data_IF_487047222912
#
_entry.id   IF_487047222912
#
_cell.length_a   1.000
_cell.length_b   1.000
_cell.length_c   1.000
_cell.angle_alpha   90.00
_cell.angle_beta   90.00
_cell.angle_gamma   90.00
#
_symmetry.space_group_name_H-M   'P 1'
#
loop_
_entity.id
_entity.type
_entity.pdbx_description
1 polymer ?
#
# COMPACT_ATOMS: atom_id res chain seq x y z
N UNK A 1 -3.43 64.60 14.52
CA UNK A 1 -2.22 63.82 14.68
C UNK A 1 -2.50 63.00 15.77
N UNK A 2 -2.09 61.60 15.36
CA UNK A 2 -2.56 60.02 16.05
C UNK A 2 -3.52 59.88 16.53
N UNK A 3 -4.37 59.26 16.08
CA UNK A 3 -5.15 57.88 17.00
C UNK A 3 -4.36 56.67 17.34
N UNK A 4 -4.53 56.53 18.94
CA UNK A 4 -4.46 55.53 19.11
C UNK A 4 -4.78 54.27 17.88
N UNK A 5 -3.69 53.43 18.09
CA UNK A 5 -3.75 52.45 17.45
C UNK A 5 -4.53 51.21 18.07
N UNK A 6 -5.06 50.96 17.53
CA UNK A 6 -6.22 49.57 18.20
C UNK A 6 -5.29 48.45 18.83
N UNK A 7 -5.77 48.18 19.88
CA UNK A 7 -5.27 46.26 20.14
C UNK A 7 -6.59 45.65 20.23
N UNK A 8 -6.74 44.94 18.96
CA UNK A 8 -7.35 43.86 18.88
C UNK A 8 -6.65 42.55 19.03
N UNK A 9 -6.28 41.91 20.10
CA UNK A 9 -5.86 40.01 20.15
C UNK A 9 -6.89 39.44 19.50
N UNK A 10 -6.92 38.69 18.53
CA UNK A 10 -6.91 37.42 17.99
C UNK A 10 -6.24 36.87 17.15
N UNK A 11 -5.57 35.42 17.94
CA UNK A 11 -6.67 34.23 18.08
C UNK A 11 -7.24 34.02 16.97
N UNK A 12 -6.66 33.07 16.68
CA UNK A 12 -7.09 31.62 15.53
C UNK A 12 -7.15 32.01 14.35
N UNK A 13 -6.17 32.01 13.65
CA UNK A 13 -6.57 31.14 12.18
C UNK A 13 -5.31 30.30 11.03
N UNK A 14 -5.10 29.07 12.40
CA UNK A 14 -4.28 27.75 12.22
C UNK A 14 -5.43 27.01 11.92
N UNK A 15 -5.86 26.65 11.09
CA UNK A 15 -6.49 25.05 10.89
C UNK A 15 -5.68 23.92 11.23
N UNK A 16 -5.33 23.24 12.29
CA UNK A 16 -4.23 22.21 12.20
C UNK A 16 -3.05 22.53 11.37
N UNK A 17 -2.47 23.99 11.71
CA UNK A 17 -0.80 24.56 11.75
C UNK A 17 -0.85 25.01 10.12
N UNK A 18 -1.77 24.96 9.37
CA UNK A 18 -1.38 25.23 7.79
C UNK A 18 -2.59 26.69 7.57
N UNK A 19 -1.61 27.24 6.68
CA UNK A 19 -2.34 28.91 6.13
C UNK A 19 -3.87 28.45 5.42
N UNK A 20 -4.61 29.63 5.95
CA UNK A 20 -5.93 29.40 5.12
C UNK A 20 -6.57 29.21 3.74
N UNK A 21 -5.78 29.24 3.11
CA UNK A 21 -5.74 29.11 1.58
C UNK A 21 -5.36 27.72 1.37
N UNK A 22 -4.75 26.65 1.98
CA UNK A 22 -4.13 25.10 2.12
C UNK A 22 -5.33 24.48 2.61
N UNK A 23 -6.46 24.49 2.85
CA UNK A 23 -7.28 24.04 3.18
C UNK A 23 -7.43 22.74 2.37
N UNK A 24 -7.06 21.58 3.00
CA UNK A 24 -7.56 20.05 2.15
C UNK A 24 -9.06 20.03 2.57
N UNK A 25 -9.81 20.71 0.96
CA UNK A 25 -11.11 20.39 1.10
C UNK A 25 -11.83 19.03 1.45
N UNK A 26 -12.47 18.76 2.64
CA UNK A 26 -12.98 18.09 2.53
C UNK A 26 -13.91 17.16 2.19
N UNK A 27 -14.45 16.54 0.89
CA UNK A 27 -15.54 16.34 -0.53
C UNK A 27 -16.69 17.16 0.28
N UNK A 28 -16.98 18.10 -0.84
CA UNK A 28 -18.63 18.36 -0.88
C UNK A 28 -18.80 18.65 -2.28
N UNK A 29 -19.34 18.58 -3.05
CA UNK A 29 -20.28 18.81 -4.55
C UNK A 29 -19.80 18.19 -5.42
N UNK A 30 -20.67 17.22 -6.14
CA UNK A 30 -20.63 16.86 -7.68
C UNK A 30 -20.79 17.77 -8.11
N UNK A 31 -20.11 17.96 -9.87
CA UNK A 31 -20.66 18.68 -10.70
C UNK A 31 -20.50 17.51 -12.11
N UNK A 32 -21.46 17.76 -12.68
CA UNK A 32 -21.52 16.49 -13.81
C UNK A 32 -21.09 17.54 -15.06
N UNK A 33 -19.85 17.37 -15.71
CA UNK A 33 -19.15 18.10 -16.22
C UNK A 33 -18.74 16.51 -17.33
N UNK A 34 -19.49 16.38 -18.78
CA UNK A 34 -18.99 15.67 -19.80
C UNK A 34 -17.89 16.25 -20.35
N UNK A 35 -17.00 15.62 -20.65
CA UNK A 35 -15.84 15.47 -21.38
C UNK A 35 -14.47 16.82 -21.11
N UNK A 36 -13.89 15.71 -20.40
CA UNK A 36 -12.33 15.29 -21.14
C UNK A 36 -11.60 14.65 -19.33
N UNK A 37 -11.42 13.28 -19.97
CA UNK A 37 -10.70 12.54 -19.12
C UNK A 37 -9.12 13.17 -19.08
N UNK A 38 -8.79 13.78 -18.14
CA UNK A 38 -7.45 14.60 -17.87
C UNK A 38 -6.74 13.53 -16.96
N UNK A 39 -5.71 12.95 -16.92
CA UNK A 39 -5.13 12.08 -15.84
C UNK A 39 -5.00 12.82 -14.20
N UNK A 40 -5.64 12.27 -13.13
CA UNK A 40 -5.23 12.76 -12.18
C UNK A 40 -3.88 13.23 -11.64
N UNK A 41 -3.39 14.34 -12.09
CA UNK A 41 -2.30 15.14 -11.02
C UNK A 41 -1.98 15.35 -10.24
N UNK A 42 -1.40 14.50 -9.33
CA UNK A 42 -0.66 14.76 -8.25
C UNK A 42 0.80 15.61 -7.32
N UNK A 43 1.05 16.27 -6.95
CA UNK A 43 2.04 16.90 -6.66
C UNK A 43 2.44 16.45 -5.36
N UNK A 44 3.98 16.25 -5.18
CA UNK A 44 4.62 16.41 -3.51
C UNK A 44 5.93 17.83 -3.58
N UNK A 45 6.35 17.72 -2.49
CA UNK A 45 7.73 19.26 -1.89
C UNK A 45 8.72 17.20 -1.85
N UNK A 46 9.20 17.42 -3.09
CA UNK A 46 11.10 17.13 -2.11
C UNK A 46 12.40 18.30 -1.50
N UNK A 47 11.88 18.24 -0.11
CA UNK A 47 12.86 18.87 0.15
C UNK A 47 14.30 18.82 -0.17
N UNK A 48 15.23 19.36 0.04
CA UNK A 48 16.71 19.11 -0.36
C UNK A 48 17.14 18.55 1.37
N UNK A 49 18.31 17.74 1.39
CA UNK A 49 18.61 17.25 3.02
C UNK A 49 18.93 18.73 4.00
N UNK A 50 18.89 19.64 2.87
CA UNK A 50 19.32 20.95 4.15
C UNK A 50 18.19 21.57 3.79
N UNK A 51 16.87 21.16 3.86
CA UNK A 51 16.21 22.60 3.60
C UNK A 51 15.63 22.71 4.63
N UNK A 52 14.71 23.60 5.25
CA UNK A 52 14.38 24.19 6.41
C UNK A 52 13.47 23.42 7.06
N UNK A 53 13.43 23.18 8.36
CA UNK A 53 12.14 22.79 9.14
C UNK A 53 10.83 23.10 8.49
N UNK A 54 10.58 24.16 8.38
CA UNK A 54 8.85 23.59 7.02
C UNK A 54 8.90 23.20 6.16
N UNK A 55 10.00 23.24 5.38
CA UNK A 55 10.41 22.29 4.13
C UNK A 55 10.07 20.87 4.27
N UNK A 56 11.26 20.31 5.54
CA UNK A 56 11.16 19.39 5.89
C UNK A 56 9.37 18.30 6.56
N UNK A 57 9.35 19.56 7.04
CA UNK A 57 7.66 19.26 7.11
C UNK A 57 6.56 18.74 6.50
N UNK A 58 6.94 19.33 5.03
CA UNK A 58 6.14 19.36 4.06
C UNK A 58 6.46 17.75 3.41
N UNK A 59 7.62 17.26 3.90
CA UNK A 59 7.86 16.19 2.94
C UNK A 59 6.95 14.86 3.19
N UNK A 60 6.78 14.54 2.22
CA UNK A 60 5.67 13.53 1.67
C UNK A 60 4.56 14.15 1.88
N UNK A 61 4.26 14.97 2.21
CA UNK A 61 2.72 15.69 2.16
C UNK A 61 1.96 15.80 0.32
N UNK A 62 1.08 15.22 0.25
CA UNK A 62 0.98 15.05 -1.03
C UNK A 62 -0.43 16.42 -1.65
N UNK A 63 -0.62 16.48 -2.64
CA UNK A 63 -1.69 17.00 -3.24
C UNK A 63 -2.65 16.98 -4.46
N UNK A 64 -3.48 17.55 -4.91
CA UNK A 64 -4.10 17.37 -5.98
C UNK A 64 -3.93 18.54 -6.87
N UNK A 65 -3.81 19.48 -6.75
CA UNK A 65 -3.38 20.76 -7.21
C UNK A 65 -1.93 20.81 -6.77
N UNK A 66 -0.89 21.46 -7.64
CA UNK A 66 0.28 22.08 -7.89
C UNK A 66 0.11 23.04 -6.76
N UNK A 67 0.86 23.07 -5.66
CA UNK A 67 1.29 23.31 -3.98
C UNK A 67 1.87 25.12 -4.67
N UNK A 68 1.61 25.97 -4.07
CA UNK A 68 2.08 27.14 -3.95
C UNK A 68 3.69 27.14 -3.04
N UNK A 69 4.65 27.96 -3.70
CA UNK A 69 5.99 27.93 -2.80
C UNK A 69 5.77 27.96 -0.93
N UNK A 70 6.05 27.40 -0.60
CA UNK A 70 5.70 27.27 1.28
C UNK A 70 5.84 28.32 1.69
N UNK A 71 7.45 28.86 1.13
CA UNK A 71 7.76 30.62 1.51
C UNK A 71 8.69 31.11 0.68
N UNK A 72 8.93 32.53 0.51
CA UNK A 72 9.37 33.09 -0.89
C UNK A 72 10.63 32.93 -1.15
N UNK A 73 11.95 32.36 -0.37
CA UNK A 73 13.17 31.74 -0.48
C UNK A 73 13.42 30.62 -0.49
N UNK A 74 11.99 29.90 -0.63
CA UNK A 74 12.01 28.20 -0.84
C UNK A 74 12.51 27.67 -2.19
N UNK A 75 13.50 26.53 -2.36
CA UNK A 75 14.48 25.98 -2.87
C UNK A 75 14.07 24.72 -3.25
N UNK A 76 12.58 24.01 -2.57
CA UNK A 76 12.04 22.91 -2.45
C UNK A 76 11.79 22.24 -4.20
N UNK A 77 12.11 20.87 -4.30
CA UNK A 77 11.88 20.45 -5.51
C UNK A 77 10.67 20.17 -5.73
N UNK A 78 8.91 20.37 -6.85
CA UNK A 78 7.98 20.22 -6.82
C UNK A 78 8.19 18.66 -7.59
N UNK A 79 7.45 17.60 -7.04
CA UNK A 79 7.64 16.31 -8.37
C UNK A 79 5.94 16.37 -8.25
N UNK A 80 5.85 16.16 -9.82
CA UNK A 80 4.40 15.49 -10.40
C UNK A 80 4.41 13.97 -10.10
N UNK A 81 2.99 13.54 -9.88
CA UNK A 81 2.66 12.12 -10.36
C UNK A 81 1.73 12.11 -11.06
N UNK A 82 1.48 11.30 -12.09
CA UNK A 82 -0.05 11.02 -12.59
C UNK A 82 -0.08 10.12 -12.39
N UNK A 83 -1.26 9.78 -11.92
CA UNK A 83 -2.35 8.74 -11.46
C UNK A 83 -2.08 7.94 -12.50
N UNK A 84 -1.00 6.51 -12.44
CA UNK A 84 -0.88 5.57 -13.97
C UNK A 84 -2.43 4.60 -13.60
N UNK A 85 -3.13 4.79 -15.29
CA UNK A 85 -4.03 3.77 -15.30
C UNK A 85 -3.34 2.27 -16.11
N UNK A 86 -3.87 1.38 -15.29
CA UNK A 86 -3.35 0.07 -15.92
C UNK A 86 -4.60 -0.24 -16.83
N UNK A 87 -3.99 0.14 -18.51
CA UNK A 87 -5.27 -0.29 -19.36
C UNK A 87 -5.46 -2.11 -19.57
N UNK A 88 -6.89 -2.43 -19.21
CA UNK A 88 -7.79 -2.20 -20.08
C UNK A 88 -9.10 -2.07 -19.08
N UNK A 89 -9.10 -1.12 -18.18
CA UNK A 89 -10.44 -0.58 -17.34
C UNK A 89 -10.13 0.76 -16.84
N UNK A 90 -8.91 0.97 -16.78
CA UNK A 90 -9.08 2.71 -16.40
C UNK A 90 -9.24 3.11 -14.76
N UNK A 91 -9.18 1.69 -13.57
CA UNK A 91 -10.15 2.61 -12.45
C UNK A 91 -8.93 2.52 -11.55
N UNK A 92 -7.78 1.75 -11.20
CA UNK A 92 -7.12 2.03 -10.87
C UNK A 92 -6.59 2.83 -10.02
N UNK A 93 -6.29 3.54 -8.88
CA UNK A 93 -5.70 5.23 -9.08
C UNK A 93 -4.99 4.73 -7.81
N UNK A 94 -3.23 5.11 -8.27
CA UNK A 94 -2.45 4.46 -7.46
C UNK A 94 -2.25 5.70 -6.18
N UNK A 95 -1.44 5.46 -5.19
CA UNK A 95 -1.70 6.32 -3.84
C UNK A 95 -0.18 6.75 -4.37
N UNK A 96 -0.16 8.46 -3.85
CA UNK A 96 0.69 9.43 -4.25
C UNK A 96 1.77 8.91 -3.02
N UNK A 97 2.87 8.73 -3.92
CA UNK A 97 4.29 7.61 -3.13
C UNK A 97 4.59 6.68 -3.03
N UNK A 98 3.34 5.82 -3.42
CA UNK A 98 3.76 3.92 -4.24
C UNK A 98 4.93 3.95 -4.74
N UNK A 99 6.05 3.29 -4.62
CA UNK A 99 7.05 3.19 -5.84
C UNK A 99 6.64 1.24 -6.24
N UNK A 100 6.03 1.16 -7.22
CA UNK A 100 5.54 -0.31 -7.51
C UNK A 100 7.31 -1.18 -7.76
N UNK A 101 8.09 -0.62 -8.05
CA UNK A 101 9.20 -1.41 -7.88
C UNK A 101 10.20 -1.59 -6.94
N UNK A 102 9.91 -0.72 -5.92
CA UNK A 102 9.86 -0.69 -4.71
C UNK A 102 9.28 -1.87 -3.82
N UNK A 103 7.98 -1.78 -4.30
CA UNK A 103 7.45 -2.52 -3.50
C UNK A 103 7.61 -4.01 -3.90
N UNK A 104 8.04 -4.05 -4.88
CA UNK A 104 8.14 -5.65 -5.87
C UNK A 104 9.64 -6.18 -5.14
N UNK A 105 10.05 -5.65 -5.12
CA UNK A 105 11.88 -5.64 -4.63
C UNK A 105 11.47 -5.71 -2.80
N UNK A 106 10.68 -4.95 -2.12
CA UNK A 106 10.40 -5.61 -1.18
C UNK A 106 9.98 -7.07 -0.80
N UNK A 107 9.35 -7.35 -1.62
CA UNK A 107 8.10 -8.83 -1.61
C UNK A 107 9.14 -9.91 -2.17
N UNK A 108 9.77 -9.83 -2.81
CA UNK A 108 10.94 -10.57 -3.50
C UNK A 108 11.83 -10.94 -2.19
N UNK A 109 12.21 -9.49 -1.71
CA UNK A 109 13.14 -10.06 -0.53
C UNK A 109 12.74 -10.75 0.66
N UNK A 110 11.14 -10.18 1.21
CA UNK A 110 10.70 -11.13 2.29
C UNK A 110 10.47 -12.03 2.21
N UNK A 111 9.99 -12.50 0.23
CA UNK A 111 10.36 -14.04 0.10
C UNK A 111 11.42 -15.38 0.41
N UNK A 112 12.42 -14.22 0.38
CA UNK A 112 13.86 -14.71 0.53
C UNK A 112 14.16 -15.26 1.75
N UNK A 113 13.77 -14.06 2.61
CA UNK A 113 13.51 -13.65 4.36
C UNK A 113 12.60 -15.14 5.15
N UNK A 114 11.42 -14.90 4.17
CA UNK A 114 10.21 -16.58 4.56
C UNK A 114 11.08 -17.91 4.38
N UNK A 115 11.78 -18.24 3.17
CA UNK A 115 12.19 -19.34 2.70
C UNK A 115 13.69 -19.73 3.67
N UNK A 116 14.89 -18.43 4.03
CA UNK A 116 16.10 -18.85 5.05
C UNK A 116 15.59 -19.21 6.44
N UNK A 117 14.17 -18.38 6.83
CA UNK A 117 13.63 -18.66 7.64
C UNK A 117 12.93 -20.39 8.08
N UNK A 118 12.14 -20.61 7.13
CA UNK A 118 12.11 -22.00 6.85
C UNK A 118 12.64 -22.79 6.65
N UNK A 119 14.14 -23.04 6.26
CA UNK A 119 15.02 -23.69 6.10
C UNK A 119 16.12 -23.30 7.94
N UNK A 120 16.12 -22.65 8.44
CA UNK A 120 16.47 -22.63 9.40
C UNK A 120 15.67 -23.74 10.66
N UNK A 121 14.04 -23.11 10.60
CA UNK A 121 13.27 -23.92 11.64
C UNK A 121 13.56 -25.22 11.49
N UNK A 122 13.53 -25.96 9.71
CA UNK A 122 13.67 -27.39 9.80
C UNK A 122 14.96 -27.69 9.84
N UNK A 123 15.99 -27.40 9.78
CA UNK A 123 17.65 -27.57 10.24
C UNK A 123 17.19 -27.41 11.85
N UNK A 124 16.26 -26.61 12.51
CA UNK A 124 16.75 -26.60 14.26
C UNK A 124 15.68 -27.92 14.36
N UNK A 125 14.32 -28.05 14.01
CA UNK A 125 13.66 -29.17 14.10
C UNK A 125 14.53 -30.29 14.11
N UNK A 126 15.56 -30.95 12.69
CA UNK A 126 15.98 -31.97 12.59
C UNK A 126 17.00 -32.29 13.56
N UNK A 127 17.70 -31.51 14.01
CA UNK A 127 18.89 -31.16 15.68
C UNK A 127 18.01 -31.65 16.62
N UNK A 128 17.31 -30.89 16.64
CA UNK A 128 16.35 -31.57 18.29
C UNK A 128 15.67 -32.85 18.01
N UNK A 129 15.14 -33.67 16.72
CA UNK A 129 14.96 -35.08 17.15
C UNK A 129 16.42 -35.86 17.13
N UNK A 130 17.29 -35.42 16.33
CA UNK A 130 18.68 -36.18 16.14
C UNK A 130 19.10 -36.52 17.84
N UNK A 131 18.27 -35.50 18.95
CA UNK A 131 19.06 -35.95 20.33
C UNK A 131 17.98 -36.95 20.67
N UNK A 132 16.87 -37.47 20.41
CA UNK A 132 16.42 -38.51 20.40
C UNK A 132 16.67 -39.72 19.82
N UNK A 133 16.80 -39.64 18.91
CA UNK A 133 17.23 -40.74 17.51
C UNK A 133 18.36 -40.10 17.08
N UNK A 134 19.41 -40.67 17.57
CA UNK A 134 20.83 -40.53 17.23
C UNK A 134 21.21 -40.44 15.90
N UNK A 135 20.55 -41.72 15.04
CA UNK A 135 20.93 -42.09 13.16
C UNK A 135 19.95 -41.07 12.38
N UNK A 136 18.65 -40.21 13.13
CA UNK A 136 17.82 -39.52 12.29
C UNK A 136 18.48 -38.76 11.15
N UNK A 137 18.45 -38.67 10.29
CA UNK A 137 18.24 -37.91 8.96
C UNK A 137 17.26 -37.80 8.33
N UNK A 138 16.25 -36.03 7.80
CA UNK A 138 15.46 -35.95 6.96
C UNK A 138 16.06 -36.30 5.67
N UNK A 139 15.36 -37.17 4.53
CA UNK A 139 15.43 -37.20 3.09
C UNK A 139 15.54 -35.67 2.69
N UNK A 140 16.47 -35.27 1.70
CA UNK A 140 16.57 -34.02 1.00
C UNK A 140 15.03 -33.83 0.66
N UNK A 141 14.36 -35.38 -0.24
CA UNK A 141 13.35 -34.20 -0.69
C UNK A 141 12.21 -34.14 0.61
N UNK A 142 12.00 -34.90 1.19
CA UNK A 142 11.29 -34.59 2.66
C UNK A 142 11.36 -33.11 3.27
N UNK A 143 12.62 -33.10 3.30
CA UNK A 143 13.42 -31.69 3.99
C UNK A 143 13.34 -30.41 3.20
N UNK A 144 13.27 -30.47 1.69
CA UNK A 144 12.82 -29.67 0.34
C UNK A 144 11.12 -29.43 1.20
N UNK A 145 10.58 -29.94 0.69
CA UNK A 145 9.29 -30.21 0.91
C UNK A 145 8.50 -29.39 2.34
N UNK A 146 9.40 -29.72 3.50
CA UNK A 146 8.91 -29.00 4.65
C UNK A 146 9.08 -27.38 4.48
N UNK A 147 10.21 -27.47 4.25
CA UNK A 147 10.70 -25.89 4.12
C UNK A 147 9.96 -25.12 2.56
N UNK A 148 9.46 -25.54 2.22
CA UNK A 148 8.75 -25.03 0.96
C UNK A 148 7.57 -24.60 1.59
N UNK A 149 6.92 -25.77 2.41
CA UNK A 149 5.65 -25.34 3.07
C UNK A 149 5.64 -24.59 4.29
N UNK A 150 6.84 -25.09 4.96
CA UNK A 150 6.74 -23.74 6.03
C UNK A 150 6.95 -22.05 5.52
N UNK A 151 8.12 -21.95 4.21
CA UNK A 151 8.13 -20.76 3.90
C UNK A 151 6.59 -20.76 3.37
N UNK A 152 5.85 -21.33 2.62
CA UNK A 152 4.52 -20.85 2.43
C UNK A 152 3.72 -20.54 3.64
N UNK A 153 3.53 -20.92 4.90
CA UNK A 153 2.68 -20.61 5.76
C UNK A 153 3.65 -18.95 6.06
N UNK A 154 4.82 -19.05 6.37
CA UNK A 154 5.31 -17.18 6.74
C UNK A 154 5.07 -16.48 5.79
N UNK A 155 4.97 -16.79 4.36
CA UNK A 155 4.70 -15.77 3.32
C UNK A 155 3.38 -15.36 3.48
N UNK A 156 2.38 -16.36 3.36
CA UNK A 156 0.94 -15.94 4.22
C UNK A 156 0.12 -15.30 5.30
N UNK A 157 1.42 -15.66 6.79
CA UNK A 157 1.19 -14.63 7.70
C UNK A 157 1.81 -13.39 7.62
N UNK A 158 2.83 -12.79 6.70
CA UNK A 158 3.36 -11.79 6.62
C UNK A 158 2.52 -11.00 5.62
N UNK A 159 1.78 -11.57 4.65
CA UNK A 159 0.78 -10.73 3.70
C UNK A 159 -0.69 -10.52 4.73
N UNK A 160 -0.49 -11.26 5.77
CA UNK A 160 -2.22 -11.32 6.46
C UNK A 160 -1.73 -9.71 7.07
N UNK A 161 -0.71 -9.93 7.96
CA UNK A 161 0.04 -8.69 9.33
C UNK A 161 0.20 -7.57 8.10
N UNK A 162 -0.01 -8.03 6.85
CA UNK A 162 0.14 -6.31 6.05
C UNK A 162 -0.64 -5.40 5.33
N UNK A 163 -1.68 -6.33 5.06
CA UNK A 163 -2.75 -6.04 3.83
C UNK A 163 -4.14 -6.38 4.99
N UNK A 164 -4.28 -6.89 5.94
CA UNK A 164 -5.47 -6.74 7.28
C UNK A 164 -6.08 -5.41 7.29
N UNK A 165 -7.37 -5.30 7.67
CA UNK A 165 -7.57 -4.00 8.38
C UNK A 165 -6.67 -3.31 9.21
N UNK A 166 -6.29 -2.11 9.18
CA UNK A 166 -5.18 -1.39 9.87
C UNK A 166 -3.78 -1.31 9.61
N UNK A 167 -3.15 -2.59 8.14
CA UNK A 167 -2.09 -2.75 8.24
C UNK A 167 -1.40 -1.58 7.81
N UNK A 168 -0.71 -2.11 7.56
CA UNK A 168 0.34 -1.21 6.87
C UNK A 168 0.05 -0.64 5.00
N UNK A 169 -0.61 -1.59 4.73
CA UNK A 169 -1.25 -1.51 3.49
C UNK A 169 -2.81 -1.31 3.16
N UNK A 170 -3.13 -1.24 4.16
CA UNK A 170 -4.86 -0.41 3.91
C UNK A 170 -5.04 0.48 3.79
N UNK A 171 -4.95 0.67 2.36
CA UNK A 171 -5.15 1.98 1.39
C UNK A 171 -6.15 2.96 1.84
N UNK A 172 -6.58 2.10 1.85
CA UNK A 172 -8.59 2.47 1.70
C UNK A 172 -8.82 3.50 3.55
N UNK A 173 -7.71 3.54 4.18
CA UNK A 173 -7.84 4.29 5.57
C UNK A 173 -7.02 5.69 4.99
N UNK A 174 -6.53 5.72 3.99
CA UNK A 174 -5.63 7.16 3.32
C UNK A 174 -7.04 8.13 2.71
N UNK A 175 -7.63 7.13 1.67
CA UNK A 175 -8.90 7.08 0.74
C UNK A 175 -9.46 6.47 0.40
N UNK A 176 -10.72 6.37 0.16
CA UNK A 176 -11.62 4.92 -0.09
C UNK A 176 -11.43 4.61 -1.67
N UNK A 177 -10.98 6.34 -2.63
CA UNK A 177 -10.65 5.62 -3.83
C UNK A 177 -9.24 4.72 -4.04
N UNK A 178 -8.21 4.78 -2.91
CA UNK A 178 -7.34 3.51 -3.16
C UNK A 178 -7.94 2.20 -2.84
N UNK A 179 -8.76 2.06 -2.52
CA UNK A 179 -9.58 0.52 -2.12
C UNK A 179 -8.99 -0.05 -3.33
N UNK A 180 -9.33 -0.17 -4.91
CA UNK A 180 -8.85 -0.96 -5.81
C UNK A 180 -7.47 -0.96 -5.82
N UNK A 181 -6.59 -0.08 -5.60
CA UNK A 181 -5.34 -0.09 -5.50
C UNK A 181 -4.78 -1.06 -4.31
N UNK A 182 -5.51 -0.85 -3.02
CA UNK A 182 -5.09 -2.05 -1.77
C UNK A 182 -5.36 -3.23 -2.44
N UNK A 183 -6.41 -3.75 -3.46
CA UNK A 183 -6.24 -5.17 -3.93
C UNK A 183 -5.40 -5.08 -4.79
N UNK A 184 -5.31 -4.54 -5.77
CA UNK A 184 -4.24 -4.89 -6.76
C UNK A 184 -2.19 -4.91 -6.64
N UNK A 185 -2.75 -4.05 -5.33
CA UNK A 185 -1.10 -4.09 -4.58
C UNK A 185 -1.11 -5.37 -3.63
N UNK A 186 -2.33 -5.93 -3.08
CA UNK A 186 -2.00 -7.27 -2.72
C UNK A 186 -1.93 -8.87 -3.86
N UNK A 187 -2.70 -8.58 -5.05
CA UNK A 187 -2.00 -9.17 -5.84
C UNK A 187 -0.58 -9.30 -6.29
N UNK A 188 -0.26 -7.72 -6.94
CA UNK A 188 1.48 -7.40 -7.27
C UNK A 188 2.29 -8.37 -6.01
N UNK A 189 2.12 -7.88 -4.35
CA UNK A 189 2.55 -8.58 -3.47
C UNK A 189 2.61 -10.19 -3.35
N UNK A 190 1.86 -10.74 -3.49
CA UNK A 190 1.45 -12.32 -3.54
C UNK A 190 2.21 -13.11 -4.59
N UNK A 191 1.86 -12.20 -5.67
CA UNK A 191 2.90 -12.82 -7.06
C UNK A 191 4.02 -12.62 -7.29
N UNK A 192 4.62 -11.40 -6.85
CA UNK A 192 6.07 -11.44 -6.59
C UNK A 192 6.49 -12.55 -5.30
N UNK A 193 6.13 -12.96 -4.18
CA UNK A 193 5.87 -13.85 -3.53
C UNK A 193 6.00 -15.16 -4.05
N UNK A 194 5.75 -15.49 -4.99
CA UNK A 194 5.51 -16.71 -5.82
C UNK A 194 3.99 -17.41 -4.67
N UNK A 195 3.17 -16.65 -4.66
CA UNK A 195 1.99 -17.06 -3.98
C UNK A 195 0.90 -17.43 -4.99
N UNK A 196 0.18 -18.67 -5.43
CA UNK A 196 -0.39 -18.52 -6.38
C UNK A 196 -1.68 -17.65 -6.57
N UNK A 197 -2.60 -17.39 -8.27
CA UNK A 197 -3.46 -16.22 -7.73
C UNK A 197 -4.90 -16.37 -7.53
N UNK A 198 -5.20 -18.01 -7.29
CA UNK A 198 -5.75 -18.77 -6.42
C UNK A 198 -5.70 -18.78 -5.20
N UNK A 199 -4.86 -18.84 -4.87
CA UNK A 199 -4.73 -18.66 -3.27
C UNK A 199 -4.80 -17.25 -2.33
N UNK A 200 -4.67 -16.50 -3.28
CA UNK A 200 -4.33 -14.95 -3.59
C UNK A 200 -6.21 -14.31 -3.56
N UNK A 201 -6.89 -15.03 -4.35
CA UNK A 201 -8.30 -14.46 -4.67
C UNK A 201 -8.96 -15.08 -3.61
N UNK A 202 -8.92 -16.72 -3.22
CA UNK A 202 -9.35 -17.29 -2.05
C UNK A 202 -9.35 -16.59 -0.82
N UNK A 203 -7.64 -16.23 -0.35
CA UNK A 203 -7.92 -15.62 0.86
C UNK A 203 -8.35 -14.16 1.05
N UNK A 204 -8.47 -13.42 -0.22
CA UNK A 204 -8.92 -12.46 -0.06
C UNK A 204 -10.64 -13.03 0.48
N UNK A 205 -11.23 -13.47 -0.58
CA UNK A 205 -12.83 -13.88 -0.14
C UNK A 205 -12.93 -14.32 1.39
N UNK A 206 -12.44 -14.95 1.87
CA UNK A 206 -12.59 -15.01 2.86
C UNK A 206 -12.37 -14.30 4.25
N UNK A 207 -11.47 -13.09 3.54
CA UNK A 207 -11.13 -12.23 4.41
C UNK A 207 -12.73 -11.48 4.46
N UNK A 208 -13.19 -11.48 3.28
CA UNK A 208 -14.55 -10.80 2.94
C UNK A 208 -15.77 -11.30 3.49
N UNK A 209 -15.62 -12.59 3.96
CA UNK A 209 -16.74 -13.65 4.09
C UNK A 209 -16.45 -13.41 5.30
N UNK A 210 -15.09 -13.21 6.03
CA UNK A 210 -14.93 -12.96 7.50
C UNK A 210 -15.07 -11.54 8.31
N UNK A 211 -15.75 -10.60 7.28
CA UNK A 211 -16.05 -9.02 7.52
C UNK A 211 -17.23 -9.09 7.34
N UNK A 212 -18.06 -9.64 6.90
CA UNK A 212 -19.56 -9.86 6.72
C UNK A 212 -19.82 -9.34 5.52
N UNK A 213 -19.04 -9.01 4.66
CA UNK A 213 -19.71 -8.02 3.22
C UNK A 213 -19.62 -8.66 2.23
N UNK A 214 -19.89 -9.99 2.28
CA UNK A 214 -20.39 -11.19 1.13
C UNK A 214 -21.65 -10.88 0.68
N UNK A 215 -21.79 -11.35 -0.69
CA UNK A 215 -22.77 -11.35 -1.34
C UNK A 215 -23.28 -13.00 -1.41
N UNK A 216 -23.81 -13.55 -2.00
CA UNK A 216 -24.17 -14.86 -2.50
C UNK A 216 -23.90 -14.98 -3.93
N UNK A 217 -24.39 -13.98 -4.41
CA UNK A 217 -24.04 -13.90 -5.84
C UNK A 217 -22.27 -13.78 -6.21
N UNK A 218 -21.50 -13.59 -5.20
CA UNK A 218 -19.91 -13.64 -5.20
C UNK A 218 -19.63 -14.64 -5.23
N UNK A 219 -20.34 -15.79 -5.10
CA UNK A 219 -19.43 -16.85 -5.44
C UNK A 219 -18.76 -17.67 -6.53
N UNK A 220 -18.68 -17.07 -7.53
CA UNK A 220 -17.74 -17.17 -8.77
C UNK A 220 -16.50 -16.50 -8.50
N UNK A 221 -16.30 -15.50 -7.36
CA UNK A 221 -15.04 -14.88 -7.23
C UNK A 221 -14.63 -15.18 -5.50
N UNK A 222 -15.17 -16.48 -5.46
CA UNK A 222 -14.70 -17.25 -3.87
C UNK A 222 -15.46 -16.17 -2.98
N UNK A 223 -16.57 -15.66 -2.93
CA UNK A 223 -17.08 -14.55 -2.04
C UNK A 223 -16.53 -12.89 -2.17
N UNK A 224 -15.61 -13.26 -2.81
CA UNK A 224 -15.08 -12.23 -2.99
C UNK A 224 -15.72 -10.87 -3.53
N UNK A 225 -15.44 -9.52 -3.43
CA UNK A 225 -16.30 -8.42 -3.99
C UNK A 225 -15.62 -8.71 -5.97
N UNK A 226 -16.19 -8.98 -6.76
CA UNK A 226 -16.23 -9.00 -8.78
C UNK A 226 -14.94 -7.45 -8.49
N UNK A 227 -14.91 -6.81 -8.38
CA UNK A 227 -14.37 -5.40 -8.66
C UNK A 227 -12.73 -5.60 -7.58
N UNK A 228 -13.10 -5.76 -6.47
CA UNK A 228 -11.47 -6.60 -5.67
C UNK A 228 -11.13 -7.87 -6.31
N UNK A 229 -11.53 -8.71 -6.31
CA UNK A 229 -11.04 -10.43 -7.18
C UNK A 229 -10.49 -9.41 -8.43
N UNK A 230 -10.82 -8.69 -9.39
CA UNK A 230 -10.81 -8.41 -10.54
C UNK A 230 -9.01 -7.42 -10.50
N UNK A 231 -9.15 -6.52 -9.38
CA UNK A 231 -8.16 -5.54 -9.15
C UNK A 231 -6.89 -6.86 -8.48
N UNK A 232 -7.10 -7.95 -7.50
CA UNK A 232 -6.23 -8.90 -7.57
C UNK A 232 -5.21 -9.71 -8.64
N UNK A 233 -6.72 -9.90 -9.69
CA UNK A 233 -6.06 -10.92 -10.56
C UNK A 233 -4.99 -9.91 -11.89
N UNK A 234 -5.36 -8.49 -11.70
CA UNK A 234 -4.47 -7.52 -12.48
C UNK A 234 -2.66 -7.77 -11.62
N UNK A 235 -3.46 -7.56 -10.81
CA UNK A 235 -2.04 -7.57 -9.87
C UNK A 235 -1.12 -8.57 -9.75
N UNK A 236 -1.86 -9.66 -9.87
CA UNK A 236 -1.67 -10.67 -10.01
C UNK A 236 -0.69 -11.35 -11.54
N UNK A 237 -1.29 -10.79 -12.07
CA UNK A 237 -0.70 -10.92 -13.83
C UNK A 237 0.24 -9.93 -14.12
N UNK A 238 0.56 -9.27 -13.10
CA UNK A 238 1.85 -7.88 -13.18
C UNK A 238 3.29 -8.51 -13.42
N UNK A 239 3.66 -8.04 -14.80
CA UNK A 239 5.24 -9.00 -14.99
C UNK A 239 6.11 -8.00 -13.39
N UNK A 240 6.70 -9.89 -13.44
CA UNK A 240 7.64 -9.94 -12.01
C UNK A 240 9.02 -10.31 -12.98
N UNK A 241 9.36 -9.14 -13.14
CA UNK A 241 10.91 -9.04 -13.97
C UNK A 241 12.17 -9.22 -12.79
#
# INVERSE_FOLDING_TARGET
MTRKRVQHIGGDQLVYGLPKHMSAVAGSGGTNDTNSEKATTYWRFKPKPHACEKCQAMKDVWFERKPAQIHPNCKCELEQFEAISTDASRDIVVPPGVDIEANLAEARRKAKECRNKADQIISALEAKVKRVINDFSLPDSLRKTSAEAVAFYLKCEWVYEKFQNDGKYDYKQIDKRYQAFGNYHYGLYTNAMKLNATFAQVAAGYAQFRAGTWEPEFYSTWLDDPADNGAIRKGQAYPVR
#
